data_IF_800327670491
#
_entry.id   IF_800327670491
#
_cell.length_a   1.000
_cell.length_b   1.000
_cell.length_c   1.000
_cell.angle_alpha   90.00
_cell.angle_beta   90.00
_cell.angle_gamma   90.00
#
_symmetry.space_group_name_H-M   'P 1'
#
loop_
_entity.id
_entity.type
_entity.pdbx_description
1 polymer ?
#
# COMPACT_ATOMS: atom_id res chain seq x y z
N UNK A 1 -16.65 10.76 25.83
CA UNK A 1 -15.69 11.60 25.22
C UNK A 1 -15.34 11.29 24.32
N UNK A 2 -14.28 9.75 24.76
CA UNK A 2 -13.53 9.41 23.71
C UNK A 2 -13.66 8.96 22.42
N UNK A 3 -14.82 8.29 22.83
CA UNK A 3 -15.71 7.92 20.98
C UNK A 3 -16.08 9.07 20.60
N UNK A 4 -16.62 10.56 20.77
CA UNK A 4 -17.03 11.59 20.20
C UNK A 4 -15.14 12.34 19.08
N UNK A 5 -14.36 12.09 19.91
CA UNK A 5 -12.77 11.93 19.36
C UNK A 5 -12.04 11.13 18.14
N UNK A 6 -13.12 10.07 18.55
CA UNK A 6 -12.39 8.95 17.33
C UNK A 6 -13.41 8.92 16.32
N UNK A 7 -14.43 9.27 16.43
CA UNK A 7 -15.36 9.36 14.99
C UNK A 7 -14.86 10.87 14.62
N UNK A 8 -15.01 12.21 15.07
CA UNK A 8 -14.18 12.97 14.33
C UNK A 8 -12.87 13.00 13.37
N UNK A 9 -12.27 11.96 14.38
CA UNK A 9 -10.70 11.43 13.58
C UNK A 9 -11.12 10.96 12.22
N UNK A 10 -12.11 9.95 12.75
CA UNK A 10 -12.90 9.26 11.41
C UNK A 10 -13.04 9.69 10.21
N UNK A 11 -14.32 10.71 10.34
CA UNK A 11 -14.47 11.79 9.37
C UNK A 11 -13.37 12.29 8.52
N UNK A 12 -12.23 13.03 9.66
CA UNK A 12 -10.81 13.70 8.98
C UNK A 12 -10.41 12.56 7.99
N UNK A 13 -10.22 10.94 8.57
CA UNK A 13 -9.43 10.53 7.61
C UNK A 13 -9.95 9.69 6.35
N UNK A 14 -11.37 9.75 6.76
CA UNK A 14 -12.23 10.11 5.02
C UNK A 14 -12.38 11.06 4.38
N UNK A 15 -12.72 12.00 4.62
CA UNK A 15 -12.28 13.09 4.39
C UNK A 15 -10.63 13.15 3.37
N UNK A 16 -9.62 12.96 3.91
CA UNK A 16 -8.41 12.62 3.25
C UNK A 16 -8.18 11.45 2.46
N UNK A 17 -8.71 10.53 2.75
CA UNK A 17 -8.59 9.69 1.44
C UNK A 17 -9.58 10.31 0.49
N UNK A 18 -10.73 10.65 0.75
CA UNK A 18 -12.09 11.34 -0.48
C UNK A 18 -10.68 12.46 -1.19
N UNK A 19 -9.88 13.00 -0.66
CA UNK A 19 -8.94 14.16 -0.98
C UNK A 19 -8.61 13.55 -2.36
N UNK A 20 -7.22 12.50 -1.69
CA UNK A 20 -6.39 11.62 -2.52
C UNK A 20 -7.42 10.84 -3.70
N UNK A 21 -9.00 9.97 -3.53
CA UNK A 21 -9.16 9.50 -4.65
C UNK A 21 -9.88 10.36 -5.73
N UNK A 22 -9.98 11.76 -5.07
CA UNK A 22 -10.74 12.80 -6.51
C UNK A 22 -9.21 13.55 -7.08
N UNK A 23 -8.59 13.86 -6.49
CA UNK A 23 -6.98 13.61 -6.98
C UNK A 23 -6.43 12.85 -7.82
N UNK A 24 -6.57 11.31 -7.90
CA UNK A 24 -6.69 10.12 -8.72
C UNK A 24 -7.23 10.44 -9.75
N UNK A 25 -8.55 11.15 -9.53
CA UNK A 25 -9.68 10.88 -10.98
C UNK A 25 -9.03 11.95 -11.59
N UNK A 26 -8.72 13.53 -10.94
CA UNK A 26 -8.10 14.43 -11.97
C UNK A 26 -7.10 14.24 -12.81
N UNK A 27 -5.97 13.24 -12.11
CA UNK A 27 -4.91 12.49 -13.21
C UNK A 27 -5.43 11.97 -14.42
N UNK A 28 -6.33 10.95 -14.05
CA UNK A 28 -7.41 10.40 -15.04
C UNK A 28 -7.86 10.79 -16.03
N UNK A 29 -8.53 11.74 -15.79
CA UNK A 29 -8.72 13.08 -16.74
C UNK A 29 -8.21 13.42 -17.54
N UNK A 30 -6.82 13.75 -17.00
CA UNK A 30 -5.93 14.44 -17.74
C UNK A 30 -4.95 14.04 -18.66
N UNK A 31 -4.99 12.41 -17.90
CA UNK A 31 -3.94 11.40 -18.39
C UNK A 31 -4.56 9.97 -19.30
N UNK A 32 -5.61 9.67 -19.50
CA UNK A 32 -6.50 8.64 -19.98
C UNK A 32 -6.52 7.57 -18.95
N UNK A 33 -5.87 7.49 -17.66
CA UNK A 33 -5.54 6.47 -17.20
C UNK A 33 -5.12 6.88 -15.90
N UNK A 34 -5.12 5.71 -14.80
CA UNK A 34 -4.86 5.74 -13.81
C UNK A 34 -3.55 5.97 -13.64
N UNK A 35 -2.88 6.43 -12.54
CA UNK A 35 -1.35 6.83 -12.24
C UNK A 35 -0.62 4.96 -12.34
N UNK A 36 0.49 5.35 -13.16
CA UNK A 36 1.28 4.09 -13.29
C UNK A 36 1.79 3.67 -12.03
N UNK A 37 1.97 2.56 -11.77
CA UNK A 37 2.99 2.07 -10.52
C UNK A 37 4.01 1.46 -11.18
N UNK A 38 5.71 1.93 -10.65
CA UNK A 38 6.51 0.99 -11.20
C UNK A 38 6.99 -0.20 -10.68
N UNK A 39 7.02 -1.63 -11.20
CA UNK A 39 6.81 -2.81 -10.85
C UNK A 39 8.55 -3.39 -10.53
N UNK A 40 9.08 -2.60 -9.56
CA UNK A 40 10.23 -2.44 -8.70
C UNK A 40 11.39 -1.28 -9.45
N UNK A 41 12.07 -1.18 -8.65
CA UNK A 41 13.67 -0.10 -9.24
C UNK A 41 13.46 0.61 -8.25
N UNK A 42 14.54 1.98 -8.23
CA UNK A 42 14.92 3.06 -7.18
C UNK A 42 14.26 3.84 -8.12
N UNK A 43 13.97 4.69 -8.89
CA UNK A 43 13.47 5.58 -9.85
C UNK A 43 12.55 5.70 -9.99
N UNK A 44 11.53 5.05 -10.04
CA UNK A 44 10.11 4.90 -10.42
C UNK A 44 9.36 5.77 -9.97
N UNK A 45 8.56 6.64 -10.41
CA UNK A 45 7.19 7.09 -9.92
C UNK A 45 6.17 6.83 -9.72
N UNK A 46 6.09 6.77 -7.62
CA UNK A 46 4.72 6.46 -7.22
C UNK A 46 3.32 7.20 -7.47
N UNK A 47 2.15 6.21 -7.66
CA UNK A 47 1.11 7.56 -7.81
C UNK A 47 0.99 8.47 -6.92
N UNK A 48 1.16 8.43 -5.71
CA UNK A 48 1.73 10.06 -5.03
C UNK A 48 2.33 11.00 -5.51
N UNK A 49 3.57 10.39 -6.26
CA UNK A 49 4.07 11.37 -6.78
C UNK A 49 3.42 12.19 -8.29
N UNK A 50 2.73 10.70 -8.84
CA UNK A 50 1.65 11.32 -9.79
C UNK A 50 0.42 12.09 -9.65
N UNK A 51 -0.02 11.96 -8.34
CA UNK A 51 -1.39 13.28 -8.06
C UNK A 51 -0.84 14.53 -7.05
N UNK A 52 0.53 14.69 -7.09
CA UNK A 52 1.10 15.81 -6.05
C UNK A 52 0.28 17.35 -6.91
N UNK A 53 0.52 17.25 -8.18
CA UNK A 53 -0.09 18.64 -8.96
C UNK A 53 -1.64 18.58 -8.72
N UNK A 54 -2.64 17.70 -8.33
CA UNK A 54 -3.92 17.58 -8.29
C UNK A 54 -4.57 17.42 -6.73
N UNK A 55 -3.45 17.46 -5.46
CA UNK A 55 -3.78 17.68 -4.17
C UNK A 55 -3.47 18.78 -3.50
N UNK A 56 -4.19 19.25 -2.53
CA UNK A 56 -3.57 20.48 -2.07
C UNK A 56 -2.16 20.89 -1.80
N UNK A 57 -1.11 20.51 -2.21
CA UNK A 57 0.18 20.20 -1.57
C UNK A 57 1.00 20.80 -2.58
N UNK A 58 0.86 22.16 -2.99
CA UNK A 58 1.60 23.10 -3.90
C UNK A 58 2.50 23.22 -3.63
N UNK A 59 3.23 23.66 -2.44
CA UNK A 59 4.66 23.53 -1.98
C UNK A 59 5.70 22.14 -2.55
N UNK A 60 4.68 21.04 -2.08
CA UNK A 60 5.45 19.52 -3.33
C UNK A 60 5.53 19.66 -4.26
N UNK A 61 4.67 20.26 -4.93
CA UNK A 61 4.52 19.55 -6.74
C UNK A 61 5.32 20.86 -7.36
N UNK A 62 5.63 22.25 -6.61
CA UNK A 62 6.67 22.81 -6.87
C UNK A 62 8.08 22.90 -6.99
N UNK A 63 8.21 21.77 -5.88
CA UNK A 63 9.55 21.67 -5.40
C UNK A 63 10.41 20.38 -5.91
N UNK A 64 9.21 19.35 -6.72
CA UNK A 64 9.55 18.28 -7.51
C UNK A 64 10.07 19.06 -9.17
N UNK A 65 11.35 18.20 -9.26
CA UNK A 65 11.43 18.87 -10.59
C UNK A 65 11.73 17.33 -11.17
N UNK A 66 10.81 16.93 -12.28
CA UNK A 66 10.81 15.65 -13.20
C UNK A 66 11.77 15.63 -14.23
N UNK A 67 12.87 16.29 -14.25
CA UNK A 67 14.39 16.07 -14.73
C UNK A 67 15.08 15.46 -14.01
N UNK A 68 15.01 15.13 -12.44
CA UNK A 68 15.86 14.57 -11.95
C UNK A 68 15.36 13.43 -11.19
N UNK A 69 16.10 12.29 -10.74
CA UNK A 69 15.55 11.18 -10.47
C UNK A 69 15.17 11.28 -8.83
N UNK A 70 13.77 10.57 -8.70
CA UNK A 70 13.53 11.15 -7.80
C UNK A 70 13.99 10.78 -6.21
N UNK A 71 14.96 9.81 -6.21
CA UNK A 71 15.52 9.36 -5.36
C UNK A 71 16.66 10.32 -4.91
N UNK A 72 16.89 11.44 -5.57
CA UNK A 72 17.84 12.34 -5.21
C UNK A 72 17.57 13.68 -4.87
N UNK A 73 16.42 13.79 -5.00
CA UNK A 73 15.47 15.70 -4.31
C UNK A 73 14.71 15.15 -2.97
N UNK A 74 15.20 14.35 -2.62
CA UNK A 74 14.26 14.08 -1.52
C UNK A 74 14.34 14.64 -0.34
N UNK A 75 15.85 15.41 -0.13
CA UNK A 75 16.46 16.65 0.80
C UNK A 75 15.49 17.91 0.92
N UNK A 76 15.06 18.19 -0.38
CA UNK A 76 14.51 19.36 -0.56
C UNK A 76 12.64 19.26 -1.08
N UNK A 77 12.10 18.24 -1.51
CA UNK A 77 10.83 17.65 -1.71
C UNK A 77 9.95 16.95 -0.74
N UNK A 78 10.48 16.11 -0.11
CA UNK A 78 10.46 14.99 0.54
C UNK A 78 10.08 14.90 2.54
N UNK A 79 11.32 15.83 2.51
CA UNK A 79 11.80 16.05 3.90
C UNK A 79 10.00 16.61 4.80
N UNK A 80 8.71 17.10 4.61
CA UNK A 80 7.69 17.74 4.86
C UNK A 80 6.90 16.31 4.76
N UNK A 81 6.18 16.57 6.08
CA UNK A 81 4.85 15.63 5.93
C UNK A 81 3.66 16.25 5.28
N UNK A 82 3.65 15.46 4.25
CA UNK A 82 1.51 15.82 3.77
C UNK A 82 0.79 15.49 4.33
N UNK A 83 0.37 16.61 5.03
CA UNK A 83 -1.67 16.50 5.87
C UNK A 83 -2.13 15.42 4.99
N UNK A 84 -2.19 15.77 4.09
CA UNK A 84 -3.50 14.53 2.66
C UNK A 84 -3.07 13.45 3.25
N UNK A 85 -1.96 13.08 3.48
CA UNK A 85 -1.34 11.21 3.43
C UNK A 85 -1.25 11.06 5.03
N UNK A 86 -1.43 11.70 6.14
CA UNK A 86 -1.89 11.40 7.34
C UNK A 86 -3.20 11.19 7.94
N UNK A 87 -4.00 10.24 8.24
CA UNK A 87 -4.44 10.15 9.27
C UNK A 87 -4.56 10.23 10.82
N UNK A 88 -5.59 11.63 11.10
CA UNK A 88 -4.97 11.63 13.11
C UNK A 88 -5.40 10.72 13.98
N UNK A 89 -5.89 9.15 13.14
CA UNK A 89 -5.75 8.39 14.28
C UNK A 89 -4.32 7.87 14.13
N UNK A 90 -3.30 7.90 13.41
CA UNK A 90 -1.91 7.68 13.68
C UNK A 90 -1.20 8.40 13.55
N UNK A 91 0.42 8.16 14.27
CA UNK A 91 1.42 9.05 14.50
C UNK A 91 1.70 9.36 13.32
N UNK A 92 2.55 10.38 12.91
CA UNK A 92 3.42 10.32 11.52
C UNK A 92 4.80 9.91 11.76
N UNK A 93 4.82 9.29 10.97
CA UNK A 93 6.36 8.46 10.94
C UNK A 93 7.39 9.07 10.06
N UNK A 94 8.57 9.59 10.55
CA UNK A 94 9.30 9.88 9.89
C UNK A 94 10.53 9.34 9.61
N UNK A 95 11.31 8.61 8.43
CA UNK A 95 12.20 7.56 8.67
C UNK A 95 13.39 8.34 7.68
N UNK A 96 14.77 7.89 7.72
CA UNK A 96 16.03 8.34 7.45
C UNK A 96 15.90 7.44 5.97
N UNK A 97 16.45 8.49 5.00
CA UNK A 97 16.37 7.34 3.65
C UNK A 97 17.67 7.37 3.60
N UNK A 98 18.56 7.83 3.90
CA UNK A 98 20.12 7.50 3.82
C UNK A 98 20.33 5.98 4.82
N UNK A 99 20.08 5.23 4.41
CA UNK A 99 20.95 4.02 4.05
C UNK A 99 20.78 2.87 3.39
N UNK A 100 19.96 3.23 2.00
CA UNK A 100 20.10 2.27 0.94
C UNK A 100 18.84 1.07 0.87
N UNK A 101 18.31 0.65 -0.26
CA UNK A 101 17.39 0.21 -0.51
C UNK A 101 17.67 -1.35 -0.89
N UNK A 102 18.60 -1.60 -0.99
CA UNK A 102 19.13 -3.23 -1.63
C UNK A 102 20.53 -3.44 -0.73
N UNK A 103 20.79 -4.79 -0.91
CA UNK A 103 21.93 -5.44 -0.10
C UNK A 103 23.62 -4.37 -0.40
N UNK A 104 23.29 -3.94 -1.40
CA UNK A 104 24.99 -2.79 -1.59
C UNK A 104 24.49 -1.43 -1.09
N UNK A 105 23.70 -1.47 -0.63
CA UNK A 105 23.96 0.33 0.37
C UNK A 105 23.35 1.18 -0.95
N UNK A 106 23.21 1.07 -1.86
CA UNK A 106 22.77 2.42 -2.85
C UNK A 106 22.03 3.09 -2.78
N UNK A 107 21.96 3.45 -0.97
CA UNK A 107 21.52 4.84 -1.02
C UNK A 107 22.12 5.73 -1.74
N UNK A 108 21.81 6.88 -1.62
CA UNK A 108 22.13 8.51 -2.23
C UNK A 108 22.90 8.84 -1.64
N UNK A 109 24.03 8.60 -0.34
CA UNK A 109 24.44 9.07 0.95
C UNK A 109 23.65 10.41 1.39
N UNK A 110 22.31 10.60 1.41
CA UNK A 110 21.77 11.66 1.39
C UNK A 110 21.29 11.86 2.88
N UNK A 111 21.41 12.15 3.80
CA UNK A 111 20.34 12.66 5.21
C UNK A 111 18.99 13.12 4.99
N UNK A 112 18.45 13.20 3.70
CA UNK A 112 16.92 13.09 4.09
C UNK A 112 16.19 12.64 4.84
N UNK A 113 15.04 13.03 5.15
CA UNK A 113 14.28 12.04 5.70
C UNK A 113 12.94 12.15 4.90
N UNK A 114 12.35 11.14 4.81
CA UNK A 114 10.81 10.55 4.36
C UNK A 114 9.95 10.34 5.37
N UNK A 115 8.55 10.95 4.75
CA UNK A 115 7.35 10.69 5.94
C UNK A 115 6.29 9.67 5.48
N UNK A 116 5.71 8.31 5.98
CA UNK A 116 5.33 7.65 6.16
C UNK A 116 3.98 8.14 5.96
N UNK A 117 2.94 7.26 5.14
CA UNK A 117 1.37 7.98 4.87
C UNK A 117 0.71 6.69 5.41
N UNK A 118 -0.45 6.76 5.34
CA UNK A 118 -1.80 6.19 5.77
C UNK A 118 -2.56 5.70 5.14
N UNK A 119 -2.33 5.88 3.39
CA UNK A 119 -3.14 5.74 2.57
C UNK A 119 -2.65 4.61 1.37
N UNK A 120 -3.09 3.67 0.68
CA UNK A 120 -2.27 2.96 0.17
C UNK A 120 -3.27 2.47 -1.31
N UNK A 121 -2.52 2.04 -2.06
CA UNK A 121 -3.54 1.82 -3.34
C UNK A 121 -3.81 0.24 -3.62
N UNK A 122 -4.96 0.18 -3.87
CA UNK A 122 -5.44 -1.37 -4.31
C UNK A 122 -4.67 -1.97 -5.30
N UNK A 123 -3.80 -3.23 -4.91
CA UNK A 123 -3.10 -4.05 -5.61
C UNK A 123 -3.84 -5.57 -5.85
N UNK A 124 -5.19 -5.59 -5.65
CA UNK A 124 -5.78 -6.98 -5.33
C UNK A 124 -5.13 -8.11 -4.39
N UNK A 125 -5.80 -9.09 -5.12
CA UNK A 125 -5.35 -10.51 -4.22
C UNK A 125 -4.21 -11.32 -4.72
N UNK A 126 -3.63 -10.93 -5.96
CA UNK A 126 -2.38 -11.51 -6.62
C UNK A 126 -1.65 -11.66 -6.02
N UNK A 127 -0.23 -12.02 -6.61
CA UNK A 127 1.58 -12.26 -6.51
C UNK A 127 1.40 -10.77 -6.51
N UNK A 128 2.48 -9.77 -5.83
CA UNK A 128 3.07 -8.25 -6.10
C UNK A 128 2.55 -8.26 -7.83
N UNK A 129 3.22 -9.54 -9.22
CA UNK A 129 3.33 -9.16 -10.37
C UNK A 129 1.87 -9.40 -11.19
N UNK A 130 1.14 -10.22 -10.20
CA UNK A 130 -0.60 -10.28 -10.58
C UNK A 130 -1.06 -10.63 -11.97
N UNK A 131 0.27 -12.13 -11.97
CA UNK A 131 0.40 -12.40 -13.47
C UNK A 131 0.26 -14.48 -12.89
N UNK A 132 0.48 -14.59 -11.25
CA UNK A 132 0.56 -15.88 -11.14
C UNK A 132 -0.77 -16.37 -10.12
N UNK A 133 -1.23 -17.24 -10.57
CA UNK A 133 -2.33 -18.01 -9.35
C UNK A 133 -2.13 -18.20 -7.89
N UNK A 134 -2.93 -17.45 -6.93
CA UNK A 134 -3.49 -17.60 -5.78
C UNK A 134 -4.08 -18.92 -5.08
N UNK A 135 -3.53 -19.59 -3.78
CA UNK A 135 -4.27 -20.51 -2.84
C UNK A 135 -5.62 -19.37 -2.46
N UNK A 136 -6.60 -19.81 -3.53
CA UNK A 136 -8.03 -19.84 -2.55
C UNK A 136 -8.34 -20.53 -1.25
N UNK A 137 -8.74 -20.14 -0.44
CA UNK A 137 -9.14 -21.03 1.05
C UNK A 137 -10.51 -21.01 0.99
N UNK A 138 -11.22 -20.19 0.88
CA UNK A 138 -12.33 -20.57 0.96
C UNK A 138 -12.96 -21.87 -0.72
N UNK A 139 -12.33 -21.92 -1.55
CA UNK A 139 -12.66 -22.78 -2.38
C UNK A 139 -11.62 -23.96 -2.12
N UNK A 140 -10.33 -23.97 -1.23
CA UNK A 140 -9.43 -24.67 -1.16
C UNK A 140 -8.78 -25.19 -2.79
N UNK A 141 -8.75 -24.42 -3.30
CA UNK A 141 -7.96 -24.36 -4.63
C UNK A 141 -6.95 -23.35 -5.25
N UNK A 142 -6.50 -23.69 -6.24
CA UNK A 142 -5.39 -22.24 -7.07
C UNK A 142 -6.85 -21.87 -7.71
N UNK A 143 -6.54 -20.26 -7.75
CA UNK A 143 -6.88 -19.67 -8.19
C UNK A 143 -6.27 -18.69 -8.99
N UNK A 144 -6.52 -18.17 -10.25
CA UNK A 144 -6.14 -16.48 -10.57
C UNK A 144 -6.08 -15.79 -10.02
N UNK A 145 -4.88 -14.49 -9.77
CA UNK A 145 -5.04 -13.51 -9.10
C UNK A 145 -6.06 -12.49 -9.76
N UNK A 146 -7.21 -12.36 -8.25
CA UNK A 146 -7.96 -10.96 -9.37
C UNK A 146 -7.15 -9.40 -9.14
N UNK A 147 -6.73 -9.00 -10.74
CA UNK A 147 -5.81 -7.69 -10.68
C UNK A 147 -6.86 -6.57 -10.19
N UNK A 148 -6.26 -5.66 -9.43
CA UNK A 148 -5.95 -4.52 -8.31
C UNK A 148 -6.32 -3.18 -9.81
N UNK A 149 -6.86 -2.07 -9.23
CA UNK A 149 -7.08 -1.33 -10.48
C UNK A 149 -5.40 -0.38 -10.63
N UNK A 150 -4.22 -0.76 -9.51
CA UNK A 150 -3.10 -0.88 -10.12
C UNK A 150 -2.04 -1.92 -10.32
N UNK A 151 -1.48 -1.49 -11.11
CA UNK A 151 0.12 -2.81 -11.31
C UNK A 151 1.19 -2.51 -11.89
N UNK A 152 1.73 -3.33 -11.81
CA UNK A 152 3.30 -3.11 -11.86
C UNK A 152 3.32 -3.13 -13.26
N UNK A 153 4.34 -2.02 -13.71
CA UNK A 153 4.95 -1.17 -14.63
C UNK A 153 3.17 -0.97 -15.87
N UNK A 154 2.53 -0.74 -15.41
CA UNK A 154 1.11 -0.96 -16.12
C UNK A 154 0.47 0.71 -15.70
N UNK A 155 -0.10 1.17 -16.75
CA UNK A 155 -1.41 2.05 -16.79
C UNK A 155 -2.57 1.79 -16.55
N UNK A 156 -3.29 1.86 -16.10
CA UNK A 156 -4.80 1.40 -16.11
C UNK A 156 -5.82 2.52 -16.46
N UNK A 157 -6.51 2.40 -18.14
CA UNK A 157 -7.71 3.10 -18.34
C UNK A 157 -9.00 2.65 -17.11
N UNK A 158 -9.69 3.68 -16.33
CA UNK A 158 -11.22 3.35 -16.25
C UNK A 158 -11.72 2.59 -17.10
N UNK A 159 -11.99 2.46 -17.88
CA UNK A 159 -12.88 2.15 -19.21
C UNK A 159 -12.38 0.07 -18.82
N UNK A 160 -10.74 0.16 -18.56
CA UNK A 160 -10.75 -1.48 -17.85
C UNK A 160 -11.01 -2.07 -16.69
N UNK A 161 -11.70 -1.53 -16.12
CA UNK A 161 -12.75 -1.47 -14.54
C UNK A 161 -13.87 -1.96 -14.77
N UNK A 162 -14.00 -3.49 -15.23
CA UNK A 162 -15.16 -4.12 -15.72
C UNK A 162 -16.20 -4.32 -14.54
N UNK A 163 -15.60 -4.24 -13.64
CA UNK A 163 -16.42 -4.71 -11.78
C UNK A 163 -17.00 -3.40 -11.93
N UNK A 164 -17.00 -2.21 -12.55
CA UNK A 164 -17.65 -0.86 -11.85
C UNK A 164 -16.54 0.08 -11.79
N UNK A 165 -16.23 1.46 -11.51
CA UNK A 165 -15.58 2.52 -10.85
C UNK A 165 -16.20 2.20 -9.58
N UNK A 166 -17.21 2.29 -9.11
CA UNK A 166 -17.96 1.94 -8.05
C UNK A 166 -18.12 0.65 -7.52
N UNK A 167 -17.63 0.04 -7.81
CA UNK A 167 -17.29 -1.54 -7.25
C UNK A 167 -15.95 -1.99 -7.32
N UNK A 168 -15.13 -1.05 -7.39
CA UNK A 168 -13.99 -1.50 -7.29
C UNK A 168 -12.91 -0.50 -6.21
N UNK A 169 -12.50 -0.57 -5.15
CA UNK A 169 -11.31 -0.20 -4.46
C UNK A 169 -10.45 0.47 -5.10
N UNK A 170 -9.78 1.93 -4.56
CA UNK A 170 -8.96 2.86 -5.38
C UNK A 170 -7.91 2.70 -4.43
N UNK A 171 -7.98 3.32 -2.96
CA UNK A 171 -7.45 3.67 -1.65
C UNK A 171 -7.88 3.05 -0.93
N UNK A 172 -6.88 2.28 0.59
CA UNK A 172 -7.37 1.59 1.39
C UNK A 172 -6.36 2.29 2.55
N UNK A 173 -7.14 2.31 3.45
CA UNK A 173 -6.18 2.70 4.84
C UNK A 173 -5.33 1.51 5.24
N UNK A 174 -3.84 2.29 5.09
CA UNK A 174 -3.16 1.59 6.11
C UNK A 174 -2.28 2.34 7.67
N UNK A 175 -1.54 1.76 8.23
CA UNK A 175 -0.92 2.11 9.35
C UNK A 175 0.56 3.03 8.89
N UNK A 176 1.15 4.12 9.11
CA UNK A 176 2.39 4.44 9.05
C UNK A 176 3.35 3.54 10.08
N UNK A 177 3.80 2.06 9.15
CA UNK A 177 4.19 1.45 10.30
C UNK A 177 5.57 2.13 11.26
N UNK A 178 6.09 1.97 11.98
CA UNK A 178 7.24 2.78 13.32
C UNK A 178 8.20 2.05 12.55
N UNK A 179 9.35 2.97 12.62
CA UNK A 179 10.71 2.64 12.08
C UNK A 179 11.83 1.95 12.98
N UNK A 180 12.68 1.23 12.80
CA UNK A 180 13.59 0.90 13.80
C UNK A 180 14.42 2.05 13.86
N UNK A 181 15.37 2.42 14.89
CA UNK A 181 16.18 3.19 15.09
C UNK A 181 17.59 3.25 13.89
N UNK A 182 17.78 4.43 14.10
CA UNK A 182 19.34 4.97 12.92
C UNK A 182 20.57 3.94 13.08
N UNK A 183 20.49 3.35 14.24
CA UNK A 183 21.57 1.85 14.67
C UNK A 183 21.34 0.62 13.65
N UNK A 184 20.18 0.45 13.67
CA UNK A 184 20.24 -0.73 12.66
C UNK A 184 20.09 -0.70 11.35
N UNK A 185 20.19 0.48 10.49
CA UNK A 185 20.46 0.39 9.06
C UNK A 185 19.57 -0.05 8.42
N UNK A 186 19.32 -0.09 7.20
CA UNK A 186 18.25 -0.51 6.40
C UNK A 186 17.45 -1.77 6.86
N UNK A 187 17.68 -2.89 7.95
CA UNK A 187 17.10 -4.22 8.41
C UNK A 187 16.23 -3.26 9.31
N UNK A 188 16.33 -1.93 10.08
CA UNK A 188 15.81 -1.56 10.99
C UNK A 188 14.39 -0.33 10.38
N UNK A 189 14.34 -0.78 8.90
CA UNK A 189 13.55 0.07 8.55
C UNK A 189 12.63 -0.69 7.97
N UNK A 190 11.38 -0.79 8.43
CA UNK A 190 10.09 -0.65 8.10
C UNK A 190 9.52 -0.09 6.89
N UNK A 191 9.03 -0.92 5.92
CA UNK A 191 8.71 0.20 4.44
C UNK A 191 7.33 -0.13 4.35
N UNK A 192 6.40 -0.44 5.21
CA UNK A 192 5.08 -0.08 5.47
C UNK A 192 5.01 1.12 5.62
N UNK A 193 3.99 1.89 4.49
CA UNK A 193 3.23 3.43 4.69
C UNK A 193 4.80 4.07 3.58
N UNK A 194 5.71 3.90 3.14
CA UNK A 194 6.26 4.65 2.48
C UNK A 194 5.93 5.02 1.06
N UNK A 195 5.06 6.09 1.38
CA UNK A 195 4.99 6.81 -0.21
C UNK A 195 5.89 6.93 -1.04
N UNK A 196 7.06 6.81 -1.21
CA UNK A 196 8.35 7.80 -2.27
C UNK A 196 8.79 6.98 -2.94
N UNK A 197 8.86 5.80 -2.70
CA UNK A 197 9.45 4.93 -3.14
C UNK A 197 8.82 3.59 -3.61
N UNK A 198 9.11 3.45 -5.20
CA UNK A 198 7.93 1.93 -5.48
C UNK A 198 8.13 0.62 -5.43
N UNK A 199 8.76 0.79 -4.44
CA UNK A 199 8.69 -1.02 -3.44
C UNK A 199 7.98 -1.57 -3.38
N UNK A 200 8.27 -2.90 -3.55
CA UNK A 200 7.05 -3.74 -2.53
C UNK A 200 7.29 -3.30 -1.13
N UNK A 201 5.67 -4.00 -0.70
CA UNK A 201 5.62 -3.84 0.83
C UNK A 201 5.52 -2.71 0.99
N UNK A 202 5.09 -1.32 0.43
CA UNK A 202 5.79 0.07 0.98
C UNK A 202 4.05 0.60 0.78
N UNK A 203 3.25 1.10 -0.30
CA UNK A 203 1.91 1.76 -0.18
C UNK A 203 0.89 0.49 -1.23
N UNK A 204 1.28 -0.19 -1.53
CA UNK A 204 0.49 -1.40 -2.65
C UNK A 204 -0.22 -1.88 -1.09
N UNK A 205 -1.69 -2.42 -1.28
CA UNK A 205 -2.56 -3.13 -0.17
C UNK A 205 -2.98 -4.33 -1.10
N UNK A 206 -2.83 -5.22 -0.64
CA UNK A 206 -3.65 -6.60 -0.70
C UNK A 206 -4.95 -7.00 -0.32
N UNK A 207 -5.77 -6.92 -0.80
CA UNK A 207 -7.42 -7.52 -0.52
C UNK A 207 -7.07 -8.90 -0.01
N UNK A 208 -5.93 -9.62 -0.50
CA UNK A 208 -6.07 -11.13 0.05
C UNK A 208 -6.28 -11.68 1.34
N UNK A 209 -6.43 -10.74 2.32
CA UNK A 209 -6.58 -10.90 3.76
C UNK A 209 -7.63 -9.77 4.29
N UNK A 210 -8.63 -9.96 5.25
CA UNK A 210 -9.46 -8.76 6.09
C UNK A 210 -8.46 -7.41 6.45
N UNK A 211 -9.64 -6.69 6.41
CA UNK A 211 -9.07 -5.28 7.00
C UNK A 211 -8.73 -5.66 8.60
N UNK A 212 -7.51 -5.02 8.87
CA UNK A 212 -6.86 -5.30 10.13
C UNK A 212 -6.57 -6.79 10.67
N UNK A 213 -6.74 -7.50 9.51
CA UNK A 213 -6.34 -9.26 10.13
C UNK A 213 -5.40 -9.05 10.61
N UNK A 214 -5.59 -10.37 11.59
CA UNK A 214 -4.35 -10.74 12.66
C UNK A 214 -3.38 -11.61 11.89
N UNK A 215 -3.33 -12.31 10.57
CA UNK A 215 -2.49 -12.15 10.25
C UNK A 215 -1.15 -11.44 9.58
N UNK A 216 0.15 -12.17 9.72
CA UNK A 216 0.62 -11.20 8.93
C UNK A 216 1.42 -10.62 7.46
N UNK A 217 1.98 -9.29 7.76
CA UNK A 217 2.30 -8.79 6.07
C UNK A 217 3.72 -9.25 5.65
N UNK A 218 3.64 -9.66 4.60
CA UNK A 218 4.94 -10.21 3.73
C UNK A 218 5.02 -9.65 2.32
N UNK A 219 6.53 -8.69 2.56
CA UNK A 219 6.78 -8.31 1.49
C UNK A 219 6.99 -8.99 0.15
N UNK A 220 6.86 -10.02 0.09
CA UNK A 220 7.41 -10.42 -0.85
C UNK A 220 8.81 -10.30 -2.23
N UNK A 221 9.84 -11.42 -1.81
CA UNK A 221 10.84 -10.83 -2.80
C UNK A 221 11.16 -10.97 -3.97
N UNK A 222 10.82 -10.00 -4.58
CA UNK A 222 10.71 -10.01 -6.40
C UNK A 222 10.00 -10.18 -7.39
N UNK A 223 10.11 -9.78 -8.39
CA UNK A 223 9.48 -10.46 -9.40
C UNK A 223 9.83 -12.02 -9.74
N UNK A 224 8.61 -12.69 -9.33
CA UNK A 224 9.05 -14.35 -9.24
C UNK A 224 9.77 -15.16 -8.28
N UNK A 225 9.59 -14.54 -6.83
CA UNK A 225 10.12 -15.15 -5.41
C UNK A 225 9.38 -15.51 -4.77
N UNK A 226 8.29 -16.05 -5.33
CA UNK A 226 7.00 -16.78 -3.72
C UNK A 226 6.98 -18.16 -4.25
N UNK A 227 6.59 -18.80 -3.30
CA UNK A 227 6.46 -20.43 -3.21
C UNK A 227 4.85 -20.28 -3.64
N UNK A 228 4.39 -21.44 -4.55
CA UNK A 228 3.38 -22.13 -4.26
C UNK A 228 2.72 -22.54 -3.66
N UNK A 229 3.00 -23.00 -2.32
CA UNK A 229 2.95 -23.89 -0.92
C UNK A 229 2.48 -23.10 0.25
N UNK A 230 1.62 -21.98 0.19
CA UNK A 230 1.22 -20.99 1.13
C UNK A 230 -0.89 -21.32 1.46
N UNK A 231 -0.76 -22.25 2.40
CA UNK A 231 -1.72 -22.14 3.26
C UNK A 231 -1.99 -20.93 4.31
N UNK A 232 -2.96 -20.15 4.08
CA UNK A 232 -3.21 -18.79 4.28
C UNK A 232 -3.82 -19.28 5.82
N UNK A 233 -4.17 -20.18 6.52
CA UNK A 233 -4.22 -20.67 7.54
C UNK A 233 -2.78 -21.31 8.70
N UNK A 234 -1.80 -21.24 7.76
CA UNK A 234 -0.45 -21.96 8.38
C UNK A 234 0.76 -20.31 8.75
N UNK A 235 0.02 -19.05 8.37
CA UNK A 235 0.80 -17.91 8.59
C UNK A 235 1.70 -17.23 7.86
N UNK A 236 2.56 -16.45 8.16
CA UNK A 236 3.90 -16.11 7.88
C UNK A 236 4.33 -16.52 7.04
N UNK A 237 5.08 -16.41 5.70
CA UNK A 237 6.12 -16.62 4.97
C UNK A 237 6.81 -15.43 5.13
N UNK A 238 8.11 -15.96 5.41
CA UNK A 238 9.44 -15.54 5.80
C UNK A 238 9.38 -14.10 5.05
N UNK A 239 9.92 -12.97 5.71
CA UNK A 239 9.27 -11.42 4.91
C UNK A 239 11.27 -11.50 4.42
N UNK A 240 11.67 -10.36 3.44
CA UNK A 240 13.57 -10.72 3.47
C UNK A 240 13.69 -9.12 3.94
N UNK A 241 13.57 -9.00 5.05
CA UNK A 241 13.86 -7.43 5.81
C UNK A 241 13.32 -6.26 4.87
N UNK A 242 11.87 -6.30 5.03
CA UNK A 242 11.20 -5.33 4.31
C UNK A 242 10.10 -4.61 5.47
N UNK A 243 9.56 -5.74 6.83
CA UNK A 243 8.81 -5.21 7.71
C UNK A 243 9.21 -5.36 8.83
N UNK A 244 9.09 -4.48 10.27
CA UNK A 244 9.55 -4.85 11.25
C UNK A 244 8.19 -5.76 11.94
N UNK A 245 8.52 -6.88 13.03
CA UNK A 245 7.20 -7.27 13.62
C UNK A 245 6.88 -6.22 14.68
N UNK A 246 5.54 -5.88 14.64
CA UNK A 246 5.40 -5.22 15.74
C UNK A 246 4.12 -5.54 16.11
N UNK A 247 3.62 -7.22 16.90
CA UNK A 247 2.07 -7.05 16.78
C UNK A 247 1.06 -6.45 17.97
N UNK A 248 1.88 -5.67 18.94
CA UNK A 248 1.37 -4.37 19.71
C UNK A 248 0.85 -3.67 19.26
N UNK A 249 0.97 -3.50 17.81
CA UNK A 249 0.52 -2.45 16.84
C UNK A 249 0.02 -3.07 15.97
N UNK A 250 -0.68 -3.90 16.05
CA UNK A 250 -0.81 -5.26 14.89
C UNK A 250 -0.73 -4.96 13.46
N UNK A 251 0.86 -4.89 13.53
CA UNK A 251 1.43 -4.46 12.76
C UNK A 251 2.22 -6.38 12.58
N UNK A 252 1.97 -7.56 12.52
CA UNK A 252 2.70 -8.72 12.53
C UNK A 252 3.33 -8.66 11.27
N UNK A 253 4.72 -9.54 11.27
CA UNK A 253 5.29 -9.76 9.98
C UNK A 253 6.54 -11.17 10.65
N UNK A 254 6.82 -12.11 9.99
CA UNK A 254 7.67 -13.16 10.04
C UNK A 254 9.15 -12.44 9.24
N UNK A 255 10.26 -12.11 10.27
CA UNK A 255 11.66 -12.35 10.02
C UNK A 255 12.54 -13.46 10.03
N UNK A 256 12.28 -14.42 10.22
CA UNK A 256 12.53 -15.91 10.45
C UNK A 256 14.42 -16.02 10.23
N UNK A 257 15.66 -16.09 11.07
CA UNK A 257 16.75 -16.60 10.63
C UNK A 257 16.67 -17.95 10.27
N UNK A 258 17.41 -17.84 9.32
CA UNK A 258 18.35 -18.84 8.51
C UNK A 258 17.36 -20.02 6.95
N UNK A 259 18.29 -19.95 5.86
CA UNK A 259 18.01 -20.62 5.26
C UNK A 259 16.79 -20.11 3.98
N UNK A 260 17.55 -20.38 2.54
CA UNK A 260 17.02 -19.75 1.20
C UNK A 260 15.51 -20.88 1.16
N UNK A 261 14.51 -20.10 2.07
CA UNK A 261 12.92 -20.82 2.18
C UNK A 261 12.21 -19.27 1.27
N UNK A 262 11.85 -20.13 0.32
CA UNK A 262 10.75 -19.06 -0.56
C UNK A 262 9.71 -18.49 0.20
N UNK A 263 8.94 -17.34 0.05
CA UNK A 263 8.46 -16.32 0.26
C UNK A 263 7.47 -16.01 0.34
N UNK A 264 6.00 -15.92 1.46
CA UNK A 264 4.66 -15.71 1.05
C UNK A 264 4.71 -14.71 -0.27
N UNK A 265 3.62 -14.91 -0.92
CA UNK A 265 3.72 -13.85 -1.76
C UNK A 265 2.90 -12.73 -0.64
N UNK A 266 3.25 -11.59 -1.89
CA UNK A 266 3.43 -10.41 -1.25
C UNK A 266 1.90 -9.91 -0.69
N UNK A 267 1.41 -10.09 0.77
CA UNK A 267 0.85 -9.70 1.54
C UNK A 267 0.89 -8.70 2.08
N UNK A 268 0.50 -7.48 1.76
CA UNK A 268 -0.05 -6.09 3.00
C UNK A 268 -1.71 -6.04 3.04
N UNK A 269 -1.62 -6.18 4.11
CA UNK A 269 -3.86 -5.98 4.56
C UNK A 269 -3.79 -4.45 5.42
N UNK A 270 -4.93 -4.32 4.27
CA UNK A 270 -5.46 -2.80 5.02
C UNK A 270 -5.59 -3.14 6.51
N UNK A 271 -4.70 -1.50 7.04
CA UNK A 271 -4.87 -1.40 8.54
C UNK A 271 -5.14 -0.41 8.92
N UNK A 272 -5.78 -0.23 10.23
CA UNK A 272 -6.16 1.42 11.13
C UNK A 272 -6.34 1.19 12.15
N UNK A 273 -5.94 2.15 13.02
CA UNK A 273 -6.59 2.32 14.38
C UNK A 273 -7.81 2.68 14.75
N UNK A 274 -8.44 2.90 13.47
CA UNK A 274 -10.27 2.53 13.94
C UNK A 274 -10.49 1.84 14.29
N UNK A 275 -11.26 1.72 15.52
CA UNK A 275 -11.85 0.32 15.84
C UNK A 275 -12.77 -0.27 15.20
N UNK A 276 -12.94 -1.76 14.35
CA UNK A 276 -13.30 -2.59 13.60
C UNK A 276 -13.56 -2.35 12.26
N UNK A 277 -12.60 -1.78 11.54
CA UNK A 277 -12.20 -1.49 10.04
C UNK A 277 -11.25 -0.39 9.70
N UNK A 278 -11.30 0.02 8.40
CA UNK A 278 -10.78 0.65 7.72
C UNK A 278 -11.44 1.56 6.91
N UNK A 279 -10.95 2.94 6.37
CA UNK A 279 -11.70 3.83 5.59
C UNK A 279 -11.07 3.34 4.18
N UNK A 280 -11.57 2.92 3.29
CA UNK A 280 -11.33 2.80 1.49
C UNK A 280 -11.84 3.67 0.72
N UNK A 281 -11.49 4.04 -0.49
CA UNK A 281 -11.64 4.89 -1.35
C UNK A 281 -12.44 3.56 -2.45
N UNK A 282 -13.11 4.23 -3.37
CA UNK A 282 -14.00 3.54 -4.77
C UNK A 282 -12.82 4.32 -5.74
N UNK A 283 -12.94 3.78 -6.70
CA UNK A 283 -12.58 4.31 -8.55
C UNK A 283 -13.19 5.66 -8.98
N UNK A 284 -14.65 5.63 -8.46
CA UNK A 284 -15.57 6.47 -8.37
C UNK A 284 -15.32 7.61 -7.67
N UNK A 285 -13.92 7.51 -6.47
CA UNK A 285 -14.03 8.44 -5.22
C UNK A 285 -15.26 8.41 -4.13
N UNK A 286 -16.24 7.83 -3.70
CA UNK A 286 -16.77 7.40 -3.23
C UNK A 286 -16.06 6.85 -1.71
N UNK A 287 -16.24 7.27 -0.68
CA UNK A 287 -15.81 6.65 0.35
C UNK A 287 -16.57 6.20 1.50
N UNK A 288 -16.23 4.71 2.15
CA UNK A 288 -16.78 3.53 2.77
C UNK A 288 -15.67 3.65 4.10
N UNK A 289 -16.26 3.16 5.43
CA UNK A 289 -15.62 2.47 6.25
C UNK A 289 -15.76 1.17 6.83
N UNK A 290 -14.99 -0.04 6.13
CA UNK A 290 -15.16 -1.34 5.25
C UNK A 290 -14.86 -2.21 7.08
N UNK A 291 -15.62 -2.42 7.22
CA UNK A 291 -15.65 -3.46 8.84
C UNK A 291 -14.48 -4.73 8.62
N UNK A 292 -14.14 -4.77 9.39
CA UNK A 292 -13.00 -6.03 9.87
C UNK A 292 -13.45 -7.39 10.01
N UNK A 293 -15.00 -7.45 9.92
CA UNK A 293 -15.96 -8.71 9.47
C UNK A 293 -16.59 -8.98 8.13
N UNK A 294 -16.44 -7.88 7.37
CA UNK A 294 -16.74 -8.31 5.95
C UNK A 294 -16.34 -9.35 5.39
N UNK A 295 -17.21 -10.45 4.89
CA UNK A 295 -17.14 -11.45 4.23
C UNK A 295 -15.96 -11.31 3.28
N UNK A 296 -14.86 -12.48 3.03
CA UNK A 296 -13.73 -12.32 2.46
C UNK A 296 -14.12 -12.36 1.13
N UNK A 297 -14.95 -13.15 0.43
CA UNK A 297 -15.46 -12.77 -1.23
C UNK A 297 -15.77 -11.42 -1.75
N UNK A 298 -16.57 -10.60 -0.63
CA UNK A 298 -16.87 -9.43 -1.14
C UNK A 298 -15.76 -8.05 -1.07
N UNK A 299 -14.81 -8.50 0.07
CA UNK A 299 -13.81 -8.00 -0.16
C UNK A 299 -13.03 -8.25 -0.96
N UNK A 300 -12.47 -9.33 -1.28
CA UNK A 300 -11.78 -9.56 -2.39
C UNK A 300 -12.27 -8.88 -3.72
N UNK A 301 -13.66 -9.38 -4.08
CA UNK A 301 -14.58 -8.98 -5.14
C UNK A 301 -13.88 -7.29 -5.25
N UNK A 302 -14.30 -6.27 -4.29
CA UNK A 302 -14.19 -5.34 -4.10
C UNK A 302 -12.38 -5.19 -4.55
N UNK A 303 -11.79 -5.89 -4.39
CA UNK A 303 -10.32 -5.72 -4.92
C UNK A 303 -10.14 -5.83 -6.36
N UNK A 304 -10.68 -6.46 -6.92
CA UNK A 304 -10.97 -6.50 -8.15
C UNK A 304 -10.96 -5.58 -8.89
N UNK A 305 -10.67 -5.14 -10.28
CA UNK A 305 -10.71 -4.25 -11.61
C UNK A 305 -11.53 -5.29 -12.46
N UNK A 306 -11.62 -6.85 -12.06
CA UNK A 306 -11.86 -7.40 -13.68
C UNK A 306 -12.51 -8.88 -13.15
N UNK A 307 -12.71 -9.42 -11.89
CA UNK A 307 -13.21 -10.71 -11.52
C UNK A 307 -14.67 -11.12 -11.87
N UNK A 308 -15.32 -10.27 -12.76
CA UNK A 308 -16.29 -10.54 -13.06
C UNK A 308 -17.67 -11.12 -11.71
N UNK A 309 -17.27 -10.53 -10.92
CA UNK A 309 -18.23 -11.53 -9.72
C UNK A 309 -19.48 -10.36 -9.43
N UNK A 310 -20.76 -11.22 -9.22
CA UNK A 310 -21.55 -10.44 -8.65
C UNK A 310 -21.30 -10.08 -6.97
N UNK A 311 -21.61 -8.64 -6.79
CA UNK A 311 -21.00 -8.08 -5.86
C UNK A 311 -22.90 -8.30 -5.04
N UNK A 312 -23.57 -8.91 -3.90
CA UNK A 312 -24.76 -9.23 -3.25
C UNK A 312 -24.60 -8.52 -2.06
N UNK A 313 -24.99 -7.45 -2.08
CA UNK A 313 -25.03 -6.54 -0.24
C UNK A 313 -25.54 -6.94 0.55
#
# INVERSE_FOLDING_TARGET
MQAAREAARRTSCQNKIRQLAIATQNYESAHGSLPGEPGGGLDGLTFYIHILPYIEASVLADLYDPSVQPRKQLRNVFSQPDPTMLCPSDQPVQVLYAKGFDANNSGTGDTAHDYKGNYGINWGTGYYDQSRPLWNFVTQSNQPGEPGPFQPDKEIELRRITDGTSNTLLLIEMLAAPTGGPSEGNAGIDRRGRLWIPATASHQISTLLLPNSSPCDSGGGGRGGGSTTLDPRTGCGKDRGFCIDRPDLGLHCDRGSDGAGEAAGYTLAGRSNHSGGVNAARCDASVEFVTSDIDLAVWRALGSRAGNEVITE
#
